data_IF_406555448941
#
_entry.id   IF_406555448941
#
_cell.length_a   1.000
_cell.length_b   1.000
_cell.length_c   1.000
_cell.angle_alpha   90.00
_cell.angle_beta   90.00
_cell.angle_gamma   90.00
#
_symmetry.space_group_name_H-M   'P 1'
#
loop_
_entity.id
_entity.type
_entity.pdbx_description
1 polymer ?
#
# COMPACT_ATOMS: atom_id res chain seq x y z
N UNK A 1 26.19 -19.79 11.82
CA UNK A 1 26.42 -18.67 12.58
C UNK A 1 26.51 -17.74 11.60
N UNK A 2 24.78 -17.75 10.87
CA UNK A 2 25.01 -16.47 9.80
C UNK A 2 24.85 -15.05 9.90
N UNK A 3 25.54 -14.39 9.28
CA UNK A 3 25.26 -12.66 9.19
C UNK A 3 24.61 -11.85 9.04
N UNK A 4 23.70 -11.64 10.34
CA UNK A 4 22.23 -10.54 9.84
C UNK A 4 23.34 -9.27 8.94
N UNK A 5 23.01 -9.06 7.67
CA UNK A 5 23.68 -8.17 7.22
C UNK A 5 22.78 -7.25 7.54
N UNK A 6 23.22 -6.09 8.45
CA UNK A 6 23.20 -4.46 8.77
C UNK A 6 24.08 -3.62 7.38
N UNK A 7 22.69 -3.33 6.48
CA UNK A 7 22.98 -2.63 5.31
C UNK A 7 22.98 -1.11 5.41
N UNK A 8 24.24 -0.77 5.82
CA UNK A 8 24.15 0.89 5.43
C UNK A 8 24.16 1.50 4.06
N UNK A 9 23.43 1.45 3.47
CA UNK A 9 23.00 2.05 1.93
C UNK A 9 22.63 3.19 1.70
N UNK A 10 21.58 3.81 3.13
CA UNK A 10 20.94 5.22 2.85
C UNK A 10 21.82 6.08 3.33
N UNK A 11 22.57 6.97 3.02
CA UNK A 11 23.72 7.60 3.17
C UNK A 11 22.86 9.05 4.05
N UNK A 12 21.67 9.00 5.14
CA UNK A 12 21.32 9.76 5.86
C UNK A 12 20.77 9.80 7.19
N UNK A 13 21.09 8.33 7.62
CA UNK A 13 19.64 8.19 8.84
C UNK A 13 21.13 7.41 9.80
N UNK A 14 22.00 8.42 10.30
CA UNK A 14 22.71 8.29 11.59
C UNK A 14 21.54 7.90 12.75
N UNK A 15 21.88 6.61 13.40
CA UNK A 15 20.83 6.26 14.99
C UNK A 15 19.76 5.11 14.40
N UNK A 16 19.60 4.88 13.11
CA UNK A 16 18.50 3.89 12.63
C UNK A 16 18.90 2.63 12.06
N UNK A 17 18.73 1.78 12.80
CA UNK A 17 18.68 0.23 13.03
C UNK A 17 17.84 -0.29 11.40
N UNK A 18 18.63 -0.43 10.27
CA UNK A 18 17.75 -0.70 8.82
C UNK A 18 18.22 -2.44 8.82
N UNK A 19 17.13 -2.98 9.39
CA UNK A 19 16.92 -4.48 9.29
C UNK A 19 16.41 -4.69 7.69
N UNK A 20 17.37 -5.83 6.84
CA UNK A 20 16.49 -6.25 5.80
C UNK A 20 16.13 -8.11 5.90
N UNK A 21 15.03 -7.90 6.26
CA UNK A 21 14.64 -9.31 6.43
C UNK A 21 13.93 -10.03 5.02
N UNK A 22 14.11 -11.16 4.47
CA UNK A 22 13.31 -11.96 3.58
C UNK A 22 12.15 -12.35 4.43
N UNK A 23 11.21 -11.94 3.57
CA UNK A 23 9.63 -12.57 4.33
C UNK A 23 9.53 -14.11 5.29
N UNK A 24 9.77 -14.86 4.37
CA UNK A 24 9.71 -16.31 4.86
C UNK A 24 10.52 -16.69 6.27
N UNK A 25 11.62 -15.55 6.12
CA UNK A 25 12.60 -15.86 7.09
C UNK A 25 12.20 -14.75 8.77
N UNK A 26 11.56 -13.70 7.85
CA UNK A 26 10.93 -12.89 9.08
C UNK A 26 10.24 -13.40 9.87
N UNK A 27 9.01 -14.25 9.55
CA UNK A 27 7.81 -15.07 10.27
C UNK A 27 8.89 -15.70 11.39
N UNK A 28 9.94 -16.92 10.86
CA UNK A 28 10.75 -17.54 12.30
C UNK A 28 10.93 -16.95 12.60
N UNK A 29 12.12 -15.74 12.25
CA UNK A 29 13.13 -15.16 12.96
C UNK A 29 12.26 -13.99 14.26
N UNK A 30 11.05 -13.63 14.06
CA UNK A 30 10.51 -12.94 14.67
C UNK A 30 9.38 -14.20 15.77
N UNK A 31 9.34 -15.43 15.48
CA UNK A 31 8.83 -16.25 16.31
C UNK A 31 10.17 -16.76 17.27
N UNK A 32 11.17 -17.26 16.74
CA UNK A 32 12.63 -17.22 18.11
C UNK A 32 12.63 -16.01 18.66
N UNK A 33 11.73 -15.55 19.93
CA UNK A 33 11.60 -14.26 20.57
C UNK A 33 12.59 -14.65 21.04
N UNK A 34 14.18 -14.99 21.58
CA UNK A 34 15.26 -15.21 22.10
C UNK A 34 16.51 -14.16 21.57
N UNK A 35 16.25 -14.31 20.39
CA UNK A 35 17.17 -13.18 19.41
C UNK A 35 16.82 -11.66 19.20
N UNK A 36 15.63 -11.33 19.23
CA UNK A 36 14.87 -10.17 19.47
C UNK A 36 14.50 -9.20 20.27
N UNK A 37 14.59 -10.18 21.48
CA UNK A 37 14.27 -10.03 23.03
C UNK A 37 15.15 -8.86 24.00
N UNK A 38 14.50 -7.93 24.77
CA UNK A 38 15.09 -7.01 25.42
C UNK A 38 16.20 -6.20 24.52
N UNK A 39 17.00 -6.71 23.93
CA UNK A 39 18.04 -5.41 23.74
C UNK A 39 17.53 -4.90 22.39
N UNK A 40 17.50 -4.84 21.74
CA UNK A 40 17.31 -3.99 20.25
C UNK A 40 15.56 -3.91 20.15
N UNK A 41 14.86 -4.17 21.47
CA UNK A 41 13.69 -4.11 21.23
C UNK A 41 12.66 -2.14 21.03
N UNK A 42 13.71 -1.62 21.87
CA UNK A 42 13.59 -0.14 21.72
C UNK A 42 14.21 0.63 21.10
N UNK A 43 15.02 0.05 20.41
CA UNK A 43 16.15 0.64 19.75
C UNK A 43 15.62 0.74 17.94
N UNK A 44 14.74 -0.10 17.67
CA UNK A 44 14.25 -0.34 16.13
C UNK A 44 13.13 0.83 15.95
N UNK A 45 13.37 1.97 14.97
CA UNK A 45 12.77 2.96 14.79
C UNK A 45 11.78 2.78 13.68
N UNK A 46 13.03 2.05 12.61
CA UNK A 46 12.47 1.59 11.68
C UNK A 46 12.61 0.10 10.77
N UNK A 47 12.25 -0.23 10.33
CA UNK A 47 12.39 -1.78 9.36
C UNK A 47 11.69 -1.98 8.19
N UNK A 48 12.44 -2.85 7.66
CA UNK A 48 12.34 -2.74 6.51
C UNK A 48 11.94 -4.45 6.51
N UNK A 49 10.88 -4.90 5.46
CA UNK A 49 10.96 -6.33 4.92
C UNK A 49 10.94 -6.49 3.42
N UNK A 50 11.59 -6.93 2.88
CA UNK A 50 12.17 -7.10 1.68
C UNK A 50 10.81 -8.46 1.08
N UNK A 51 10.07 -8.63 0.76
CA UNK A 51 9.16 -9.09 -0.22
C UNK A 51 10.07 -9.73 -0.98
N UNK A 52 10.55 -11.41 -0.72
CA UNK A 52 11.50 -11.41 -2.47
C UNK A 52 10.64 -12.59 -2.56
N UNK A 53 9.98 -13.17 -3.65
CA UNK A 53 9.59 -14.06 -4.15
C UNK A 53 9.73 -15.45 -3.78
N UNK A 54 9.16 -15.38 -2.86
CA UNK A 54 9.01 -17.08 -2.59
C UNK A 54 7.93 -17.97 -3.77
N UNK A 55 8.17 -19.04 -4.25
CA UNK A 55 7.25 -19.91 -5.03
C UNK A 55 5.95 -20.18 -4.30
N UNK A 56 5.80 -19.23 -2.98
CA UNK A 56 4.03 -19.51 -2.72
C UNK A 56 4.10 -18.19 -1.29
N UNK A 57 3.21 -17.37 -2.47
CA UNK A 57 2.71 -16.32 -1.65
C UNK A 57 2.30 -16.81 -0.44
N UNK A 58 2.15 -15.86 1.18
CA UNK A 58 1.98 -15.77 2.29
C UNK A 58 0.39 -15.70 2.18
N UNK A 59 -0.22 -16.78 2.91
CA UNK A 59 -1.61 -16.95 3.09
C UNK A 59 -2.18 -15.50 4.05
N UNK A 60 -3.28 -15.06 3.77
CA UNK A 60 -3.89 -13.84 4.58
C UNK A 60 -3.29 -13.65 6.11
N UNK A 61 -3.54 -14.99 6.91
CA UNK A 61 -3.20 -15.52 8.26
C UNK A 61 -1.79 -15.26 8.25
N UNK A 62 -0.79 -15.87 7.48
CA UNK A 62 0.68 -15.57 7.83
C UNK A 62 1.13 -13.89 7.85
N UNK A 63 0.42 -13.06 7.19
CA UNK A 63 0.61 -11.77 6.79
C UNK A 63 0.22 -11.18 8.22
N UNK A 64 -1.34 -11.39 8.69
CA UNK A 64 -1.72 -10.64 9.95
C UNK A 64 -0.96 -11.23 11.12
N UNK A 65 -0.48 -12.18 11.18
CA UNK A 65 0.39 -12.79 12.20
C UNK A 65 1.71 -12.30 12.38
N UNK A 66 2.70 -11.86 10.98
CA UNK A 66 3.74 -11.26 11.02
C UNK A 66 3.67 -9.75 11.60
N UNK A 67 2.50 -9.20 11.21
CA UNK A 67 2.34 -7.62 11.33
C UNK A 67 2.25 -7.22 12.83
N UNK A 68 1.51 -8.24 12.98
CA UNK A 68 1.08 -8.45 14.88
C UNK A 68 2.37 -8.55 15.50
N UNK A 69 3.31 -9.50 15.07
CA UNK A 69 4.67 -9.80 15.66
C UNK A 69 5.87 -8.84 15.47
N UNK A 70 5.88 -8.24 14.14
CA UNK A 70 6.49 -6.49 14.05
C UNK A 70 6.00 -5.81 15.00
N UNK A 71 4.62 -5.29 15.08
CA UNK A 71 4.05 -4.21 16.12
C UNK A 71 4.51 -4.50 17.84
N UNK A 72 4.20 -5.92 17.87
CA UNK A 72 4.35 -6.54 19.38
C UNK A 72 6.07 -6.36 19.92
N UNK A 73 6.68 -6.30 18.72
CA UNK A 73 8.46 -6.88 19.03
C UNK A 73 8.66 -5.27 18.88
N UNK A 74 8.69 -4.44 18.27
CA UNK A 74 9.13 -3.08 17.91
C UNK A 74 8.04 -2.03 18.73
N UNK A 75 8.41 -2.06 19.39
CA UNK A 75 7.21 -1.29 20.76
C UNK A 75 7.34 0.42 20.00
N UNK A 76 8.78 0.51 19.62
CA UNK A 76 9.19 2.22 19.77
C UNK A 76 9.47 2.44 17.56
N UNK A 77 8.51 1.24 17.18
CA UNK A 77 8.83 1.53 15.36
C UNK A 77 7.76 2.55 15.08
N UNK A 78 8.73 3.59 14.37
CA UNK A 78 8.06 4.86 13.60
C UNK A 78 7.64 4.29 12.12
N UNK A 79 9.18 3.98 11.19
CA UNK A 79 9.18 3.74 9.63
C UNK A 79 8.55 2.20 9.79
N UNK A 80 7.90 2.16 9.16
CA UNK A 80 7.60 0.16 8.29
C UNK A 80 7.64 -0.01 6.74
N UNK A 81 8.46 -0.57 6.11
CA UNK A 81 8.59 -0.64 4.68
C UNK A 81 7.91 -1.89 4.51
N UNK A 82 7.35 -2.47 4.17
CA UNK A 82 6.88 -3.63 3.36
C UNK A 82 6.85 -3.94 1.75
N UNK A 83 7.88 -3.55 1.24
CA UNK A 83 7.61 -3.04 -0.31
C UNK A 83 8.17 -4.44 -0.74
N UNK A 84 7.62 -4.79 -2.44
CA UNK A 84 8.57 -5.70 -2.87
C UNK A 84 9.89 -4.88 -3.30
N UNK A 85 10.99 -5.53 -3.13
CA UNK A 85 11.87 -5.60 -4.11
C UNK A 85 11.52 -5.48 -4.98
N UNK A 86 12.64 -3.97 -5.98
CA UNK A 86 11.91 -3.64 -7.20
C UNK A 86 12.18 -4.42 -8.69
N UNK A 87 11.86 -5.76 -8.29
CA UNK A 87 11.98 -7.30 -9.36
C UNK A 87 10.88 -7.86 -8.84
N UNK A 88 10.26 -8.82 -7.75
CA UNK A 88 9.27 -8.97 -7.71
C UNK A 88 7.53 -8.72 -6.96
N UNK A 89 6.81 -9.83 -7.82
CA UNK A 89 5.38 -8.46 -7.49
C UNK A 89 4.46 -9.99 -6.13
N UNK A 90 5.19 -9.67 -5.01
CA UNK A 90 4.95 -9.97 -3.89
C UNK A 90 3.87 -8.49 -3.04
N UNK A 91 2.60 -9.07 -2.91
CA UNK A 91 1.59 -7.99 -2.19
C UNK A 91 1.10 -8.74 -0.75
N UNK A 92 0.54 -8.09 -0.23
CA UNK A 92 0.17 -8.39 1.05
C UNK A 92 -1.27 -8.27 1.14
N UNK A 93 -2.07 -9.74 1.40
CA UNK A 93 -3.29 -9.67 1.46
C UNK A 93 -3.77 -10.08 2.60
N UNK A 94 -5.17 -9.37 3.37
CA UNK A 94 -5.73 -9.67 4.41
C UNK A 94 -7.18 -10.23 3.94
N UNK A 95 -7.58 -11.24 4.76
CA UNK A 95 -8.88 -11.25 5.10
C UNK A 95 -9.55 -10.14 5.75
N UNK A 96 -10.81 -9.79 5.54
CA UNK A 96 -11.58 -8.82 6.02
C UNK A 96 -12.51 -8.64 7.39
N UNK A 97 -11.85 -9.80 7.84
CA UNK A 97 -12.45 -10.14 9.33
C UNK A 97 -11.69 -9.06 10.78
N UNK A 98 -12.29 -9.18 11.85
CA UNK A 98 -11.93 -7.72 12.79
C UNK A 98 -10.19 -7.07 12.67
N UNK A 99 -10.19 -6.16 12.65
CA UNK A 99 -8.48 -5.30 12.91
C UNK A 99 -8.14 -6.05 14.38
N UNK A 100 -6.85 -7.09 14.00
CA UNK A 100 -5.54 -7.15 15.34
C UNK A 100 -4.71 -6.47 14.94
N UNK A 101 -4.24 -5.86 14.45
CA UNK A 101 -3.04 -4.84 14.25
C UNK A 101 -3.00 -3.78 14.58
N UNK A 102 -2.50 -3.03 15.39
CA UNK A 102 -2.75 -1.68 15.91
C UNK A 102 -1.42 -1.41 15.95
N UNK A 103 -0.87 -0.06 16.25
CA UNK A 103 0.67 0.89 16.03
C UNK A 103 0.48 2.10 16.88
N UNK A 104 0.57 2.58 18.14
CA UNK A 104 0.22 4.15 18.59
C UNK A 104 1.99 4.28 18.44
N UNK A 105 2.76 4.29 17.74
CA UNK A 105 4.34 4.75 17.28
C UNK A 105 4.75 4.92 16.20
N UNK A 106 3.72 3.90 14.93
CA UNK A 106 3.84 4.30 13.48
C UNK A 106 3.49 5.57 12.84
N UNK A 107 4.69 6.27 12.65
CA UNK A 107 4.40 7.44 12.10
C UNK A 107 4.54 7.50 10.05
N UNK A 108 5.33 6.29 9.56
CA UNK A 108 5.15 6.43 8.07
C UNK A 108 5.13 4.64 7.78
N UNK A 109 4.31 3.94 6.72
CA UNK A 109 3.83 3.28 6.81
C UNK A 109 4.02 3.07 4.41
N UNK A 110 4.86 2.10 4.36
CA UNK A 110 5.25 1.82 2.78
C UNK A 110 4.83 0.41 2.58
N UNK A 111 4.04 -0.09 1.60
CA UNK A 111 3.44 -1.76 1.26
C UNK A 111 2.64 -2.11 0.08
N UNK A 112 3.42 -3.06 -0.06
CA UNK A 112 2.40 -3.51 -1.47
C UNK A 112 1.61 -4.64 -0.90
N UNK A 113 0.20 -3.91 -1.39
CA UNK A 113 -0.96 -4.66 -0.96
C UNK A 113 -1.81 -5.21 -2.62
N UNK A 114 -2.27 -6.58 -1.99
CA UNK A 114 -2.75 -7.42 -3.02
C UNK A 114 -4.16 -6.76 -3.46
N UNK A 115 -4.87 -6.43 -3.02
CA UNK A 115 -6.50 -5.43 -2.86
C UNK A 115 -6.46 -4.15 -2.52
N UNK A 116 -7.47 -3.31 -3.10
CA UNK A 116 -7.63 -2.04 -2.30
C UNK A 116 -8.54 -2.42 -1.29
N UNK A 117 -9.42 -2.87 -0.58
CA UNK A 117 -9.55 -3.40 0.39
C UNK A 117 -8.46 -3.57 1.35
N UNK A 118 -7.62 -4.43 1.18
CA UNK A 118 -6.40 -4.23 2.14
C UNK A 118 -5.82 -3.00 2.66
N UNK A 119 -5.99 -2.01 1.61
CA UNK A 119 -5.45 -0.52 1.92
C UNK A 119 -6.45 0.11 3.33
N UNK A 120 -7.71 -0.24 2.61
CA UNK A 120 -8.91 0.29 3.97
C UNK A 120 -8.39 -0.46 4.91
N UNK A 121 -8.39 -1.69 5.33
CA UNK A 121 -7.99 -2.82 5.91
C UNK A 121 -7.05 -2.00 6.90
N UNK A 122 -6.04 -1.67 6.52
CA UNK A 122 -4.94 -0.78 7.48
C UNK A 122 -5.23 0.31 7.69
N UNK A 123 -5.98 1.16 6.92
CA UNK A 123 -6.01 3.07 7.19
C UNK A 123 -7.53 2.94 8.52
N UNK A 124 -7.94 1.85 8.77
CA UNK A 124 -9.02 1.66 9.37
C UNK A 124 -8.59 1.64 11.42
N UNK A 125 -8.67 3.12 11.49
CA UNK A 125 -8.34 3.42 12.93
C UNK A 125 -7.33 2.90 13.35
N UNK A 126 -6.18 1.86 13.06
CA UNK A 126 -4.88 0.93 13.13
C UNK A 126 -3.84 2.07 13.87
N UNK A 127 -3.56 2.71 13.33
CA UNK A 127 -2.28 3.59 13.19
C UNK A 127 -2.72 5.16 13.48
N UNK A 128 -2.97 5.88 15.10
CA UNK A 128 -3.53 6.61 15.04
C UNK A 128 -2.45 7.99 15.03
N UNK A 129 -1.05 7.79 14.93
CA UNK A 129 0.38 8.89 14.27
C UNK A 129 0.59 8.40 12.83
N UNK A 130 0.02 8.03 12.13
CA UNK A 130 0.27 7.69 10.57
C UNK A 130 0.02 8.90 10.17
N UNK A 131 1.23 9.66 9.46
CA UNK A 131 1.11 10.63 8.68
C UNK A 131 1.47 10.45 7.42
N UNK A 132 2.41 9.39 7.37
CA UNK A 132 2.37 9.03 5.62
C UNK A 132 2.25 7.66 5.44
N UNK A 133 1.65 7.70 4.32
CA UNK A 133 0.80 6.05 3.80
C UNK A 133 1.33 5.89 2.46
N UNK A 134 1.89 5.21 2.14
CA UNK A 134 2.06 5.02 0.47
C UNK A 134 2.03 3.02 0.32
N UNK A 135 0.98 3.25 -0.37
CA UNK A 135 0.44 1.84 -0.58
C UNK A 135 0.81 1.76 -2.71
N UNK A 136 1.30 0.63 -2.99
CA UNK A 136 1.52 0.10 -4.21
C UNK A 136 0.26 -1.08 -4.15
N UNK A 137 -0.79 -1.03 -5.11
CA UNK A 137 -1.85 -2.19 -5.04
C UNK A 137 -2.15 -2.94 -6.51
N UNK A 138 -1.93 -4.04 -5.97
CA UNK A 138 -2.09 -5.28 -7.68
C UNK A 138 -3.47 -5.61 -7.98
N UNK A 139 -4.80 -5.23 -7.18
CA UNK A 139 -5.96 -5.11 -7.13
C UNK A 139 -6.90 -4.30 -6.98
N UNK A 140 -7.70 -4.27 -7.97
CA UNK A 140 -8.80 -3.40 -7.51
C UNK A 140 -10.47 -4.37 -7.32
N UNK A 141 -10.36 -4.82 -6.60
CA UNK A 141 -11.74 -5.67 -6.50
C UNK A 141 -13.24 -4.48 -6.20
N UNK A 142 -14.01 -4.41 -6.80
CA UNK A 142 -14.45 -3.17 -6.72
C UNK A 142 -16.32 -4.05 -5.97
N UNK A 143 -16.01 -5.04 -5.07
CA UNK A 143 -17.40 -5.55 -4.39
C UNK A 143 -17.20 -4.60 -2.62
N UNK A 144 -16.26 -3.93 -2.20
CA UNK A 144 -16.43 -3.56 -1.30
C UNK A 144 -16.74 -2.12 -1.23
N UNK A 145 -18.04 -2.13 -1.15
CA UNK A 145 -18.47 -0.94 -0.54
C UNK A 145 -17.58 -0.04 0.72
N UNK A 146 -17.24 1.69 0.70
CA UNK A 146 -16.80 1.58 2.20
C UNK A 146 -17.72 2.28 3.01
N UNK A 147 -18.06 1.42 3.70
CA UNK A 147 -19.26 1.28 4.71
C UNK A 147 -18.16 2.01 5.80
N UNK A 148 -17.23 2.58 6.11
CA UNK A 148 -16.39 2.81 7.36
C UNK A 148 -15.94 4.29 7.50
N UNK A 149 -16.10 5.39 7.88
CA UNK A 149 -16.91 6.78 7.98
C UNK A 149 -15.68 7.19 8.80
N UNK A 150 -14.57 6.49 9.39
CA UNK A 150 -13.74 6.91 10.75
C UNK A 150 -12.65 8.33 9.33
N UNK A 151 -12.68 9.06 10.03
CA UNK A 151 -11.99 10.75 9.41
C UNK A 151 -10.41 10.07 9.42
N UNK A 152 -9.23 10.52 9.45
CA UNK A 152 -7.95 9.89 8.66
C UNK A 152 -7.37 11.43 9.35
N UNK A 153 -7.18 11.93 10.12
CA UNK A 153 -6.42 13.26 10.65
C UNK A 153 -5.79 13.81 10.77
N UNK A 154 -4.93 12.51 11.16
CA UNK A 154 -3.27 12.69 11.17
C UNK A 154 -2.41 12.79 9.99
N UNK A 155 -2.97 12.00 8.95
CA UNK A 155 -2.47 11.62 7.56
C UNK A 155 -2.23 12.75 6.75
N UNK A 156 -1.14 13.20 6.62
CA UNK A 156 -0.42 14.31 5.71
C UNK A 156 0.05 14.13 4.45
N UNK A 157 0.63 12.94 4.25
CA UNK A 157 1.14 12.41 2.91
C UNK A 157 0.73 11.13 2.62
N UNK A 158 -0.23 10.93 1.50
CA UNK A 158 -1.08 9.60 0.91
C UNK A 158 -0.58 9.54 -0.31
N UNK A 159 -0.56 8.27 -0.91
CA UNK A 159 0.80 7.66 -1.97
C UNK A 159 -0.12 6.52 -2.74
N UNK A 160 -0.73 6.69 -4.02
CA UNK A 160 -1.27 5.53 -4.37
C UNK A 160 -1.17 4.81 -5.40
N UNK A 161 -0.47 3.75 -5.62
CA UNK A 161 -0.21 3.56 -7.22
C UNK A 161 -0.90 2.12 -6.83
N UNK A 162 -1.46 2.10 -8.64
CA UNK A 162 -2.46 1.11 -8.89
C UNK A 162 -2.27 0.84 -10.28
N UNK A 163 -1.56 -0.47 -10.46
CA UNK A 163 -1.24 -1.06 -11.65
C UNK A 163 -2.52 -1.42 -12.29
N UNK A 164 -3.58 -1.58 -12.18
CA UNK A 164 -4.71 -2.23 -12.58
C UNK A 164 -5.74 -1.36 -13.01
N UNK A 165 -6.79 -2.11 -14.25
CA UNK A 165 -7.78 -1.86 -15.12
C UNK A 165 -8.82 -1.36 -14.20
N UNK A 166 -9.53 -0.50 -13.68
CA UNK A 166 -10.78 -0.42 -13.41
C UNK A 166 -11.35 1.07 -13.81
N UNK A 167 -12.70 1.03 -13.95
CA UNK A 167 -13.44 2.12 -14.33
C UNK A 167 -14.10 3.06 -13.58
N UNK A 168 -13.68 2.97 -12.04
CA UNK A 168 -14.61 3.11 -10.77
C UNK A 168 -13.54 3.36 -9.51
N UNK A 169 -12.61 4.77 -10.18
CA UNK A 169 -11.87 5.14 -8.94
C UNK A 169 -12.65 5.84 -8.46
N UNK A 170 -13.55 6.74 -8.70
CA UNK A 170 -14.31 7.88 -7.89
C UNK A 170 -15.14 7.26 -6.88
N UNK A 171 -15.66 5.67 -7.44
CA UNK A 171 -16.19 5.05 -6.38
C UNK A 171 -15.28 4.38 -5.23
N UNK A 172 -14.18 4.51 -5.30
CA UNK A 172 -13.50 3.90 -4.16
C UNK A 172 -12.00 4.79 -3.33
N UNK A 173 -11.94 6.12 -4.80
CA UNK A 173 -10.59 6.57 -4.01
C UNK A 173 -11.34 7.77 -3.77
N UNK A 174 -12.15 8.23 -4.49
CA UNK A 174 -13.15 9.90 -3.71
C UNK A 174 -13.55 9.74 -2.33
N UNK A 175 -14.21 8.60 -1.63
CA UNK A 175 -14.74 8.09 -0.43
C UNK A 175 -13.50 8.44 0.53
N UNK A 176 -12.37 7.86 0.20
CA UNK A 176 -11.22 7.41 0.71
C UNK A 176 -10.56 8.75 0.67
N UNK A 177 -10.54 9.34 -0.03
CA UNK A 177 -9.74 10.92 0.18
C UNK A 177 -10.86 11.89 1.06
N UNK A 178 -11.70 11.79 1.03
CA UNK A 178 -12.74 12.88 1.85
C UNK A 178 -12.68 12.41 3.37
N UNK A 179 -12.16 11.20 3.55
CA UNK A 179 -11.50 10.69 5.14
C UNK A 179 -10.47 11.57 5.53
N UNK A 180 -9.56 12.19 4.40
CA UNK A 180 -7.97 12.71 4.75
C UNK A 180 -8.12 14.47 5.08
N UNK A 181 -8.79 14.74 5.93
CA UNK A 181 -9.28 16.36 6.24
C UNK A 181 -7.63 17.17 6.56
N UNK A 182 -6.25 16.19 6.43
CA UNK A 182 -5.64 17.60 6.65
C UNK A 182 -3.89 16.74 5.57
N UNK A 183 -4.62 16.47 4.79
CA UNK A 183 -3.56 16.31 3.41
C UNK A 183 -3.26 17.36 3.02
N UNK A 184 -1.41 17.47 3.00
CA UNK A 184 -0.76 18.48 2.58
C UNK A 184 -0.21 17.56 1.18
N UNK A 185 -0.09 16.52 1.07
CA UNK A 185 0.49 15.53 -0.48
C UNK A 185 -0.07 14.80 -0.82
N UNK A 186 -0.85 14.29 -2.12
CA UNK A 186 -1.34 13.38 -2.82
C UNK A 186 -0.68 13.31 -4.04
N UNK A 187 -0.43 12.00 -4.20
CA UNK A 187 0.50 11.02 -5.20
C UNK A 187 -0.06 9.73 -5.58
N UNK A 188 -1.02 10.11 -6.71
CA UNK A 188 -1.58 8.64 -7.24
C UNK A 188 -1.28 8.82 -8.69
N UNK A 189 -1.00 7.54 -9.17
CA UNK A 189 -0.08 6.98 -10.30
C UNK A 189 -1.40 5.78 -10.77
N UNK A 190 -2.64 6.13 -11.53
CA UNK A 190 -3.10 4.90 -11.79
C UNK A 190 -2.59 4.93 -13.28
N UNK A 191 -3.12 3.16 -13.86
CA UNK A 191 -3.15 2.68 -15.31
C UNK A 191 -5.34 3.01 -15.23
N UNK A 192 -5.08 3.69 -16.20
CA UNK A 192 -6.75 4.10 -16.98
C UNK A 192 -6.93 3.43 -18.41
N UNK A 193 -7.91 2.46 -18.68
CA UNK A 193 -7.76 1.95 -20.14
C UNK A 193 -9.36 2.41 -20.53
N UNK A 194 -9.02 3.21 -21.57
CA UNK A 194 -9.72 3.78 -22.71
C UNK A 194 -10.52 2.79 -23.35
N UNK A 195 -12.13 2.48 -22.83
CA UNK A 195 -13.09 1.49 -23.99
C UNK A 195 -13.07 2.31 -25.01
N UNK A 196 -12.72 1.46 -26.19
CA UNK A 196 -12.71 2.27 -27.89
C UNK A 196 -13.88 2.34 -28.08
N UNK A 197 -15.40 2.58 -28.09
CA UNK A 197 -16.56 2.49 -27.73
C UNK A 197 -16.68 4.61 -28.08
N UNK A 198 -16.60 5.32 -27.50
CA UNK A 198 -16.96 6.49 -26.81
C UNK A 198 -15.41 7.30 -26.65
N UNK A 199 -14.46 7.85 -27.52
CA UNK A 199 -13.20 8.44 -27.22
C UNK A 199 -13.15 9.68 -26.93
N UNK A 200 -14.69 10.48 -26.97
CA UNK A 200 -15.12 12.03 -26.31
C UNK A 200 -15.79 11.42 -25.10
N UNK A 201 -16.41 11.26 -24.35
CA UNK A 201 -16.80 10.95 -23.24
C UNK A 201 -15.79 10.16 -21.99
N UNK A 202 -14.94 9.82 -22.28
CA UNK A 202 -13.44 9.24 -21.27
C UNK A 202 -12.81 10.11 -21.01
N UNK A 203 -12.55 11.50 -22.05
CA UNK A 203 -11.42 12.93 -22.09
C UNK A 203 -12.35 13.09 -20.73
N UNK A 204 -14.03 12.84 -20.81
CA UNK A 204 -14.03 14.42 -19.79
C UNK A 204 -14.37 13.69 -18.32
N UNK A 205 -14.30 12.09 -18.55
CA UNK A 205 -13.98 11.48 -16.84
C UNK A 205 -12.82 11.52 -16.24
N UNK A 206 -11.80 11.50 -16.85
CA UNK A 206 -10.47 12.05 -16.54
C UNK A 206 -10.62 12.98 -16.08
N UNK A 207 -10.85 14.16 -16.26
CA UNK A 207 -11.01 15.39 -16.13
C UNK A 207 -11.99 15.89 -15.13
N UNK A 208 -13.22 15.06 -15.64
CA UNK A 208 -13.75 14.67 -14.15
C UNK A 208 -13.50 14.15 -13.07
N UNK A 209 -12.90 13.26 -12.67
CA UNK A 209 -12.64 12.65 -11.74
C UNK A 209 -10.75 13.52 -11.03
N UNK A 210 -10.61 14.10 -11.87
CA UNK A 210 -9.54 14.97 -11.55
C UNK A 210 -10.01 16.06 -10.61
N UNK A 211 -11.20 16.50 -11.68
CA UNK A 211 -11.91 17.37 -10.94
C UNK A 211 -12.78 17.66 -9.37
N UNK A 212 -13.14 16.22 -9.37
CA UNK A 212 -13.63 15.95 -8.06
C UNK A 212 -12.47 15.45 -7.04
N UNK A 213 -11.50 15.04 -7.77
CA UNK A 213 -10.37 14.93 -6.07
C UNK A 213 -9.58 16.52 -5.93
N UNK A 214 -9.71 17.26 -6.68
CA UNK A 214 -9.56 19.05 -6.33
C UNK A 214 -10.86 18.89 -5.13
N UNK A 215 -11.78 19.01 -6.01
CA UNK A 215 -12.95 19.51 -5.25
C UNK A 215 -12.97 18.89 -3.30
N UNK A 216 -12.83 18.00 -3.39
CA UNK A 216 -12.82 16.33 -1.66
C UNK A 216 -11.12 16.95 -1.34
N UNK A 217 -10.57 17.69 -1.75
CA UNK A 217 -9.42 17.74 -1.07
C UNK A 217 -9.17 18.86 -0.47
N UNK A 218 -8.38 19.06 0.72
CA UNK A 218 -8.02 20.22 1.41
C UNK A 218 -7.43 21.42 0.72
N UNK A 219 -7.64 22.67 1.30
CA UNK A 219 -6.56 23.79 0.55
C UNK A 219 -5.53 23.47 0.53
N UNK A 220 -4.84 23.92 -0.33
CA UNK A 220 -3.23 23.59 -0.71
C UNK A 220 -2.68 22.59 -0.70
N UNK A 221 -3.30 21.08 -1.12
CA UNK A 221 -2.82 20.23 -1.47
C UNK A 221 -1.97 19.83 -2.56
N UNK A 222 -0.88 19.48 -2.23
CA UNK A 222 0.12 19.02 -3.41
C UNK A 222 -0.54 18.07 -4.06
N UNK A 223 -0.93 18.27 -5.12
CA UNK A 223 -1.98 16.45 -6.02
C UNK A 223 -0.67 16.71 -7.01
N UNK A 224 0.05 15.63 -7.03
CA UNK A 224 0.86 14.61 -8.11
C UNK A 224 -0.14 13.66 -8.89
N UNK A 225 -0.52 13.60 -10.40
CA UNK A 225 -1.42 12.37 -10.77
C UNK A 225 -0.51 12.22 -11.84
N UNK A 226 -0.17 10.86 -11.87
CA UNK A 226 0.47 9.89 -13.21
C UNK A 226 -0.28 8.89 -13.98
N UNK A 227 -0.89 9.58 -14.89
CA UNK A 227 -2.20 8.64 -15.66
C UNK A 227 -1.71 7.42 -16.89
N UNK A 228 -1.48 6.19 -17.22
CA UNK A 228 -0.94 5.87 -18.26
C UNK A 228 -2.02 5.35 -19.00
N UNK A 229 -2.19 6.39 -20.15
CA UNK A 229 -3.27 5.54 -21.10
C UNK A 229 -3.36 4.35 -21.84
N UNK A 230 -3.86 3.36 -20.94
CA UNK A 230 -3.08 2.11 -22.10
C UNK A 230 -4.93 1.63 -22.81
N UNK A 231 -4.27 1.45 -24.36
CA UNK A 231 -5.56 1.15 -25.20
C UNK A 231 -5.44 -0.14 -25.37
N UNK A 232 -6.47 -1.16 -24.95
CA UNK A 232 -6.39 -2.34 -25.14
C UNK A 232 -7.25 -2.59 -26.85
N UNK A 233 -5.85 -3.16 -27.65
CA UNK A 233 -6.22 -3.71 -28.89
C UNK A 233 -6.94 -4.86 -28.84
N UNK A 234 -8.39 -5.17 -28.81
CA UNK A 234 -8.66 -6.47 -29.15
C UNK A 234 -8.56 -6.46 -30.56
N UNK A 235 -8.01 -7.16 -31.47
CA UNK A 235 -7.80 -7.49 -32.84
C UNK A 235 -8.02 -8.74 -32.38
N UNK A 236 -9.91 -8.67 -33.23
CA UNK A 236 -10.58 -9.68 -33.31
C UNK A 236 -9.91 -10.56 -34.17
N UNK A 237 -9.08 -11.47 -34.18
CA UNK A 237 -8.83 -12.62 -34.66
C UNK A 237 -9.65 -13.63 -35.24
N UNK A 238 -10.81 -12.69 -35.68
CA UNK A 238 -11.72 -13.42 -36.44
C UNK A 238 -11.75 -13.61 -37.95
N UNK A 239 -10.92 -13.66 -38.60
CA UNK A 239 -10.65 -13.66 -40.49
C UNK A 239 -9.99 -15.05 -39.96
N UNK A 240 -11.14 -15.94 -40.38
CA UNK A 240 -10.99 -17.05 -41.62
C UNK A 240 -12.31 -17.24 -41.77
N UNK A 241 -13.24 -16.67 -41.80
CA UNK A 241 -14.29 -17.90 -42.90
C UNK A 241 -13.35 -17.06 -44.32
N UNK A 242 -13.68 -18.39 -45.40
CA UNK A 242 -13.36 -18.15 -46.98
C UNK A 242 -11.89 -18.63 -47.10
N UNK A 243 -11.61 -19.81 -47.34
CA UNK A 243 -11.51 -20.64 -48.14
C UNK A 243 -12.07 -21.91 -48.14
#
# INVERSE_FOLDING_TARGET
MERILLSTNYPNLSGIALYHIQLERAVHLLSDERLFTSTYKNQISSFVIDIKASKKNPTEDENIVLLTHIFNTFTNLRILNIGPSSIWNQYLSFDISRPTVISSTLLELYVGLTRFSDCLYLLDGRFDRLHTFHANIKLINSHLVINNKEKLPNLRSFTLHCDFDTDFYDELILPLLHRMSNLEKLDLSLIVWTKKTLIDAEKDYHEQFLFDTKTCLPNNVRVSMNYRLAKKVTRNFRRNTTR
#
